data_IF_003555935742
#
_entry.id   IF_003555935742
#
_cell.length_a   1.000
_cell.length_b   1.000
_cell.length_c   1.000
_cell.angle_alpha   90.00
_cell.angle_beta   90.00
_cell.angle_gamma   90.00
#
_symmetry.space_group_name_H-M   'P 1'
#
loop_
_entity.id
_entity.type
_entity.pdbx_description
1 polymer ?
#
# COMPACT_ATOMS: atom_id res chain seq x y z
N UNK A 1 3.05 -3.30 -23.03
CA UNK A 1 1.97 -2.21 -21.86
C UNK A 1 3.13 -1.26 -21.90
N UNK A 2 2.76 0.01 -22.50
CA UNK A 2 3.35 1.43 -22.10
C UNK A 2 2.80 1.89 -20.52
N UNK A 3 3.58 0.84 -19.52
CA UNK A 3 3.41 1.26 -17.91
C UNK A 3 3.45 2.95 -17.59
N UNK A 4 2.62 3.70 -17.94
CA UNK A 4 2.68 4.76 -18.08
C UNK A 4 2.98 5.25 -16.22
N UNK A 5 3.86 6.26 -15.96
CA UNK A 5 4.62 7.03 -14.92
C UNK A 5 3.47 7.32 -14.19
N UNK A 6 2.30 7.90 -15.04
CA UNK A 6 1.62 8.85 -14.07
C UNK A 6 0.69 7.79 -13.52
N UNK A 7 0.43 6.33 -13.82
CA UNK A 7 -0.32 5.23 -13.64
C UNK A 7 0.32 4.59 -12.34
N UNK A 8 1.42 4.45 -12.36
CA UNK A 8 2.43 4.13 -11.09
C UNK A 8 2.15 4.92 -10.20
N UNK A 9 2.34 6.49 -10.28
CA UNK A 9 2.06 7.48 -9.28
C UNK A 9 0.60 7.21 -8.58
N UNK A 10 -0.30 6.97 -9.55
CA UNK A 10 -1.94 7.12 -9.27
C UNK A 10 -2.14 5.66 -8.19
N UNK A 11 -1.64 4.33 -8.36
CA UNK A 11 -1.46 3.29 -7.46
C UNK A 11 -1.00 3.85 -6.45
N UNK A 12 0.11 4.13 -6.37
CA UNK A 12 0.67 4.65 -5.03
C UNK A 12 0.21 5.97 -4.27
N UNK A 13 -0.63 6.51 -4.52
CA UNK A 13 -1.35 7.46 -4.03
C UNK A 13 -2.46 7.06 -3.22
N UNK A 14 -3.30 5.88 -4.53
CA UNK A 14 -4.60 5.12 -3.81
C UNK A 14 -4.33 4.36 -2.80
N UNK A 15 -3.21 3.70 -2.92
CA UNK A 15 -2.78 2.62 -2.07
C UNK A 15 -2.69 3.48 -0.08
N UNK A 16 -1.87 4.44 -0.26
CA UNK A 16 -1.32 5.72 0.91
C UNK A 16 -2.70 6.20 0.86
N UNK A 17 -3.67 6.46 0.15
CA UNK A 17 -5.30 7.41 0.59
C UNK A 17 -6.22 5.64 1.41
N UNK A 18 -5.93 4.92 0.74
CA UNK A 18 -6.77 3.49 1.25
C UNK A 18 -6.35 3.14 2.98
N UNK A 19 -4.94 3.43 3.24
CA UNK A 19 -4.40 3.17 4.75
C UNK A 19 -4.77 4.76 5.61
N UNK A 20 -4.77 5.44 4.88
CA UNK A 20 -5.01 7.10 5.63
C UNK A 20 -6.91 7.31 5.86
N UNK A 21 -7.29 6.33 5.05
CA UNK A 21 -8.60 5.81 5.68
C UNK A 21 -9.20 5.17 6.27
N UNK A 22 -8.10 4.14 7.32
CA UNK A 22 -8.31 3.19 7.95
C UNK A 22 -8.43 1.98 7.30
N UNK A 23 -8.56 1.89 6.03
CA UNK A 23 -9.06 0.42 5.22
C UNK A 23 -8.18 -0.38 5.54
N UNK A 24 -8.06 -1.76 5.25
CA UNK A 24 -6.91 -3.23 5.47
C UNK A 24 -6.21 -3.22 4.36
N UNK A 25 -5.19 -3.93 4.67
CA UNK A 25 -4.60 -4.09 3.29
C UNK A 25 -5.28 -4.88 2.10
N UNK A 26 -6.32 -6.05 2.69
CA UNK A 26 -7.34 -6.74 2.11
C UNK A 26 -8.10 -5.75 1.03
N UNK A 27 -8.16 -4.68 1.12
CA UNK A 27 -9.39 -3.82 0.43
C UNK A 27 -8.49 -3.76 -0.95
N UNK A 28 -7.05 -4.18 -1.41
CA UNK A 28 -6.68 -3.96 -2.56
C UNK A 28 -7.29 -3.79 -4.08
N UNK A 29 -7.66 -2.92 -4.32
CA UNK A 29 -9.17 -3.48 -5.61
C UNK A 29 -8.59 -4.60 -6.67
N UNK A 30 -7.20 -4.66 -6.93
CA UNK A 30 -6.68 -5.45 -7.83
C UNK A 30 -6.15 -7.22 -7.06
N UNK A 31 -6.21 -7.89 -8.23
CA UNK A 31 -5.71 -8.99 -8.00
C UNK A 31 -4.67 -9.13 -8.27
N UNK A 32 -3.42 -9.95 -7.75
CA UNK A 32 -2.41 -10.49 -7.59
C UNK A 32 -1.83 -11.65 -8.43
N UNK A 33 -3.00 -12.41 -8.14
CA UNK A 33 -3.07 -13.62 -8.63
C UNK A 33 -3.69 -13.45 -10.02
N UNK A 34 -4.20 -12.51 -10.95
CA UNK A 34 -4.59 -12.59 -12.03
C UNK A 34 -3.67 -12.82 -13.14
N UNK A 35 -4.55 -13.70 -14.26
CA UNK A 35 -3.32 -13.44 -15.24
C UNK A 35 -3.07 -12.34 -16.40
N UNK A 36 -4.57 -11.18 -15.86
CA UNK A 36 -3.85 -10.04 -16.17
C UNK A 36 -2.92 -9.36 -15.70
N UNK A 37 -1.97 -8.67 -16.57
CA UNK A 37 -0.83 -7.82 -16.02
C UNK A 37 -0.76 -6.69 -15.54
N UNK A 38 -2.54 -6.11 -16.28
CA UNK A 38 -2.80 -4.69 -15.44
C UNK A 38 -3.17 -5.12 -13.99
N UNK A 39 -3.54 -5.95 -13.94
CA UNK A 39 -4.27 -6.38 -12.60
C UNK A 39 -3.06 -6.51 -11.48
N UNK A 40 -2.33 -7.60 -11.77
CA UNK A 40 -0.92 -7.46 -11.43
C UNK A 40 0.07 -6.62 -11.25
N UNK A 41 0.08 -5.70 -11.78
CA UNK A 41 1.03 -4.25 -11.67
C UNK A 41 0.01 -3.48 -10.33
N UNK A 42 -1.19 -3.17 -10.83
CA UNK A 42 -2.38 -2.48 -10.03
C UNK A 42 -1.87 -3.05 -8.78
N UNK A 43 -2.05 -4.53 -8.19
CA UNK A 43 -1.99 -4.93 -7.05
C UNK A 43 -0.55 -4.30 -6.34
N UNK A 44 1.19 -4.86 -7.16
CA UNK A 44 1.92 -4.50 -6.84
C UNK A 44 2.36 -3.23 -6.28
N UNK A 45 1.47 -2.22 -6.71
CA UNK A 45 2.12 -0.72 -6.98
C UNK A 45 0.81 -0.19 -5.76
N UNK A 46 0.34 -0.27 -5.86
CA UNK A 46 -1.59 0.13 -4.38
C UNK A 46 -0.72 -0.87 -3.16
N UNK A 47 -0.21 -2.28 -3.01
CA UNK A 47 0.23 -2.14 -1.61
C UNK A 47 1.62 -1.86 -1.35
N UNK A 48 2.59 -1.34 -2.40
CA UNK A 48 3.76 -0.74 -2.08
C UNK A 48 3.76 0.98 -1.48
N UNK A 49 2.23 1.69 -1.87
CA UNK A 49 1.67 2.99 -1.28
C UNK A 49 1.60 3.11 -0.12
N UNK A 50 0.37 1.84 0.25
CA UNK A 50 -0.45 1.32 1.68
C UNK A 50 0.39 1.31 2.53
N UNK A 51 1.95 0.32 2.56
CA UNK A 51 2.97 0.07 3.05
C UNK A 51 3.75 1.10 3.54
N UNK A 52 3.94 2.05 2.73
CA UNK A 52 4.98 2.97 2.91
C UNK A 52 4.24 4.14 3.90
N UNK A 53 2.53 4.66 3.39
CA UNK A 53 1.87 5.16 4.28
C UNK A 53 1.67 4.45 5.94
N UNK A 54 1.58 2.84 5.47
CA UNK A 54 2.09 2.51 7.42
C UNK A 54 3.07 2.75 8.02
N UNK A 55 4.31 2.24 7.02
CA UNK A 55 5.41 2.95 7.85
C UNK A 55 5.99 4.25 8.21
N UNK A 56 5.45 4.87 7.03
CA UNK A 56 5.40 6.36 7.50
C UNK A 56 4.58 7.01 8.82
N UNK A 57 3.47 6.62 8.91
CA UNK A 57 2.50 6.73 10.34
C UNK A 57 3.54 5.81 11.49
N UNK A 58 4.00 4.70 12.00
CA UNK A 58 4.12 4.02 12.21
C UNK A 58 5.87 4.77 12.37
N UNK A 59 6.60 5.07 11.73
CA UNK A 59 7.85 5.97 12.05
C UNK A 59 7.43 7.30 12.86
N UNK A 60 6.02 8.13 12.70
CA UNK A 60 5.58 8.74 13.37
C UNK A 60 5.63 9.01 14.17
N UNK A 61 5.02 7.99 14.96
CA UNK A 61 4.53 7.25 16.46
C UNK A 61 6.07 6.20 16.70
N UNK A 62 6.93 7.35 17.35
CA UNK A 62 7.82 6.72 18.09
C UNK A 62 7.54 5.76 18.99
N UNK A 63 8.24 4.35 19.37
CA UNK A 63 7.41 3.42 20.41
C UNK A 63 7.28 3.94 21.49
N UNK A 64 6.27 4.57 21.71
CA UNK A 64 5.84 4.46 23.16
C UNK A 64 5.52 2.65 23.03
N UNK A 65 5.79 2.23 24.18
CA UNK A 65 4.86 0.56 24.40
C UNK A 65 6.18 -0.13 23.61
N UNK A 66 6.66 -0.16 23.62
CA UNK A 66 7.62 -1.64 23.42
C UNK A 66 8.36 -2.19 24.74
N UNK A 67 8.10 -2.20 26.00
CA UNK A 67 8.24 -2.45 27.39
C UNK A 67 7.52 -3.42 27.80
N UNK A 68 7.13 -4.55 26.99
CA UNK A 68 6.93 -5.82 27.56
C UNK A 68 7.94 -6.47 27.07
N UNK A 69 8.77 -6.90 28.31
CA UNK A 69 8.61 -7.46 29.51
C UNK A 69 8.74 -8.93 29.53
N UNK A 70 10.03 -10.02 29.41
CA UNK A 70 10.56 -10.69 29.72
C UNK A 70 12.13 -11.35 29.32
#
# INVERSE_FOLDING_TARGET
>A
MELNRQSYLALLKEGGDAFTAGDPSDACPYDQYSPDQTQQFGARYWTKGYMAARTASEAKTPQAEVSAGQ
#
